data_IF_678345577455
#
_entry.id   IF_678345577455
#
_cell.length_a   1.000
_cell.length_b   1.000
_cell.length_c   1.000
_cell.angle_alpha   90.00
_cell.angle_beta   90.00
_cell.angle_gamma   90.00
#
_symmetry.space_group_name_H-M   'P 1'
#
loop_
_entity.id
_entity.type
_entity.pdbx_description
1 polymer ?
#
# COMPACT_ATOMS: atom_id res chain seq x y z
N UNK A 1 -7.93 26.78 1.08
CA UNK A 1 -9.61 25.40 1.27
C UNK A 1 -8.82 24.35 1.27
N UNK A 2 -9.30 23.56 1.90
CA UNK A 2 -8.46 22.05 2.78
C UNK A 2 -8.64 21.29 1.46
N UNK A 3 -7.50 20.40 0.90
CA UNK A 3 -7.90 19.81 -0.38
C UNK A 3 -9.10 18.83 0.11
N UNK A 4 -9.76 18.26 -0.82
CA UNK A 4 -10.93 17.23 -0.64
C UNK A 4 -10.49 15.80 -0.59
N UNK A 5 -9.46 15.39 -0.76
CA UNK A 5 -8.88 13.99 -0.77
C UNK A 5 -8.28 13.89 1.09
N UNK A 6 -7.78 15.15 1.05
CA UNK A 6 -7.22 15.24 2.43
C UNK A 6 -8.17 15.16 3.98
N UNK A 7 -9.27 15.75 3.32
CA UNK A 7 -10.97 16.11 3.97
C UNK A 7 -11.43 14.43 4.21
N UNK A 8 -11.64 13.86 3.21
CA UNK A 8 -11.90 12.16 3.03
C UNK A 8 -11.08 12.00 3.74
N UNK A 9 -10.00 11.59 3.44
CA UNK A 9 -8.57 10.33 4.08
C UNK A 9 -8.76 10.74 5.46
N UNK A 10 -9.06 11.45 6.24
CA UNK A 10 -9.79 12.24 8.08
C UNK A 10 -10.82 11.69 7.99
N UNK A 11 -11.77 11.68 7.62
CA UNK A 11 -13.37 10.85 7.89
C UNK A 11 -12.64 9.44 7.78
N UNK A 12 -12.10 8.63 6.89
CA UNK A 12 -11.31 7.66 6.55
C UNK A 12 -10.87 6.80 8.05
N UNK A 13 -9.84 7.69 7.90
CA UNK A 13 -9.12 7.36 9.01
C UNK A 13 -9.49 7.35 10.63
N UNK A 14 -10.59 8.04 10.97
CA UNK A 14 -11.50 8.34 12.29
C UNK A 14 -12.10 7.25 12.43
N UNK A 15 -12.79 6.51 10.92
CA UNK A 15 -13.37 5.36 11.19
C UNK A 15 -12.67 3.69 11.79
N UNK A 16 -11.36 4.60 11.49
CA UNK A 16 -10.33 3.18 11.63
C UNK A 16 -10.42 2.91 13.23
N UNK A 17 -10.40 4.16 13.74
CA UNK A 17 -10.27 4.59 15.62
C UNK A 17 -9.22 3.32 16.23
N UNK A 18 -7.71 4.33 14.90
CA UNK A 18 -6.77 4.38 15.80
C UNK A 18 -6.30 5.62 16.58
N UNK A 19 -5.64 5.33 18.05
CA UNK A 19 -5.53 6.37 18.90
C UNK A 19 -4.79 7.60 18.03
N UNK A 20 -4.73 8.54 18.36
CA UNK A 20 -3.62 9.72 17.81
C UNK A 20 -2.35 9.87 18.20
N UNK A 21 -1.86 9.14 19.43
CA UNK A 21 -0.65 8.54 19.94
C UNK A 21 -0.21 7.54 19.95
N UNK A 22 -0.77 6.28 18.91
CA UNK A 22 -0.48 5.41 19.02
C UNK A 22 0.98 5.53 17.66
N UNK A 23 1.76 4.31 17.87
CA UNK A 23 2.49 4.12 16.51
C UNK A 23 2.08 3.29 15.56
N UNK A 24 2.39 3.24 13.81
CA UNK A 24 2.16 2.93 12.68
C UNK A 24 3.17 2.58 12.40
N UNK A 25 2.98 1.10 11.47
CA UNK A 25 3.97 0.84 10.52
C UNK A 25 3.59 0.76 8.90
N UNK A 26 3.88 1.69 8.17
CA UNK A 26 3.04 1.84 6.78
C UNK A 26 4.33 0.99 5.94
N UNK A 27 3.81 0.17 5.04
CA UNK A 27 4.40 -0.38 4.07
C UNK A 27 4.27 0.03 2.98
N UNK A 28 5.88 0.47 2.48
CA UNK A 28 6.10 1.45 1.50
C UNK A 28 6.75 1.10 0.05
N UNK A 29 6.15 0.84 -1.25
CA UNK A 29 6.92 0.58 -2.22
C UNK A 29 7.63 1.40 -3.01
N UNK A 30 7.35 2.56 -2.14
CA UNK A 30 8.15 3.91 -3.52
C UNK A 30 7.06 4.08 -4.50
N UNK A 31 5.75 3.37 -4.73
CA UNK A 31 4.99 3.91 -5.78
C UNK A 31 4.00 5.40 -5.16
N UNK A 32 3.26 5.39 -6.34
CA UNK A 32 2.66 6.30 -6.10
C UNK A 32 1.63 6.68 -5.05
N UNK A 33 0.64 5.34 -4.51
CA UNK A 33 -0.24 4.70 -4.04
C UNK A 33 0.46 5.08 -2.54
N UNK A 34 1.23 4.36 -2.02
CA UNK A 34 2.33 4.35 -0.48
C UNK A 34 3.08 5.80 -0.06
N UNK A 35 3.70 6.35 -1.12
CA UNK A 35 4.00 8.09 -1.20
C UNK A 35 2.68 9.08 -0.65
N UNK A 36 1.69 8.34 -1.31
CA UNK A 36 0.52 9.33 -1.10
C UNK A 36 -0.17 9.07 0.34
N UNK A 37 -0.16 7.69 0.68
CA UNK A 37 -0.30 7.39 1.78
C UNK A 37 0.36 7.85 3.24
N UNK A 38 1.21 7.72 3.34
CA UNK A 38 2.67 8.40 3.77
C UNK A 38 2.83 10.01 3.93
N UNK A 39 2.10 10.62 2.77
CA UNK A 39 1.44 12.05 2.69
C UNK A 39 0.62 12.59 3.59
N UNK A 40 -0.25 11.68 3.51
CA UNK A 40 -2.08 11.72 3.99
C UNK A 40 -1.64 11.75 5.01
N UNK A 41 -1.16 10.99 6.24
CA UNK A 41 -1.15 10.56 7.44
C UNK A 41 -0.38 11.69 7.92
N UNK A 42 0.83 12.34 7.57
CA UNK A 42 1.67 13.71 7.80
C UNK A 42 0.59 14.74 7.98
N UNK A 43 -0.14 14.98 7.24
CA UNK A 43 -0.79 16.29 6.95
C UNK A 43 -2.07 15.62 7.54
N UNK A 44 -2.51 14.80 8.17
CA UNK A 44 -3.04 14.99 9.83
C UNK A 44 -3.26 15.64 10.32
N UNK A 45 -4.27 16.16 10.93
CA UNK A 45 -4.17 17.40 12.18
C UNK A 45 -3.73 16.91 13.40
N UNK A 46 -3.10 17.35 13.99
CA UNK A 46 -1.95 17.00 14.96
C UNK A 46 -3.10 15.78 15.81
N UNK A 47 -4.15 16.23 16.73
CA UNK A 47 -4.98 15.82 17.71
C UNK A 47 -5.35 13.79 17.10
N UNK A 48 -5.05 14.04 15.38
CA UNK A 48 -5.12 12.66 14.83
C UNK A 48 -4.50 11.54 14.17
N UNK A 49 -2.91 12.84 14.46
CA UNK A 49 -1.72 12.17 13.93
C UNK A 49 -1.42 11.17 14.52
N UNK A 50 -0.83 10.27 14.18
CA UNK A 50 -0.47 9.37 14.51
C UNK A 50 1.20 9.48 14.56
N UNK A 51 2.03 8.21 15.19
CA UNK A 51 3.59 8.55 14.69
C UNK A 51 3.86 7.35 13.85
N UNK A 52 4.60 7.69 12.85
CA UNK A 52 4.73 6.62 11.46
C UNK A 52 6.18 6.50 11.42
N UNK A 53 5.99 4.89 11.48
CA UNK A 53 7.29 4.37 11.17
C UNK A 53 6.84 3.70 9.91
N UNK A 54 8.04 3.37 8.93
CA UNK A 54 8.21 3.30 7.44
C UNK A 54 8.92 1.95 7.52
N UNK A 55 8.16 0.62 6.84
CA UNK A 55 8.90 -0.26 6.69
C UNK A 55 8.94 -0.26 4.87
N UNK A 56 10.26 -0.71 4.45
CA UNK A 56 10.49 -1.12 3.11
C UNK A 56 11.14 -2.38 2.66
N UNK A 57 10.58 -3.04 1.49
CA UNK A 57 11.13 -4.23 1.27
C UNK A 57 11.82 -3.86 -0.28
N UNK A 58 13.32 -3.71 -0.17
CA UNK A 58 14.47 -4.27 -1.81
C UNK A 58 13.87 -5.86 -2.25
N UNK A 59 13.22 -5.76 -2.96
CA UNK A 59 13.10 -6.73 -3.92
C UNK A 59 13.70 -7.86 -5.20
N UNK A 60 15.14 -6.23 -4.71
CA UNK A 60 15.81 -6.46 -6.07
C UNK A 60 15.34 -6.91 -7.61
N UNK A 61 14.21 -6.79 -8.25
CA UNK A 61 13.36 -7.35 -8.89
C UNK A 61 13.60 -6.04 -10.16
N UNK A 62 14.29 -5.34 -9.99
CA UNK A 62 14.46 -4.11 -10.95
C UNK A 62 15.18 -3.71 -11.60
N UNK A 63 15.98 -2.92 -12.17
CA UNK A 63 17.18 -2.16 -11.86
C UNK A 63 17.37 -1.02 -11.08
N UNK A 64 15.99 -0.38 -11.34
CA UNK A 64 16.23 0.50 -10.38
C UNK A 64 16.40 0.29 -9.11
N UNK A 65 16.00 -0.55 -8.33
CA UNK A 65 15.33 -1.41 -6.60
C UNK A 65 16.63 -0.32 -6.05
N UNK A 66 17.48 -0.08 -6.45
CA UNK A 66 18.58 0.84 -5.82
C UNK A 66 18.54 2.06 -5.44
N UNK A 67 17.86 3.05 -6.39
CA UNK A 67 17.35 4.20 -6.68
C UNK A 67 16.13 4.23 -5.93
N UNK A 68 15.05 3.47 -5.86
CA UNK A 68 14.11 3.69 -5.10
C UNK A 68 14.35 3.47 -3.40
N UNK A 69 15.62 2.15 -3.30
CA UNK A 69 15.95 2.27 -1.51
C UNK A 69 16.39 3.58 -1.02
N UNK A 70 17.60 4.53 -2.17
CA UNK A 70 18.12 5.62 -1.78
C UNK A 70 16.91 6.39 -1.55
N UNK A 71 16.17 6.70 -2.23
CA UNK A 71 15.39 7.67 -2.46
C UNK A 71 14.24 7.98 -0.97
N UNK A 72 13.76 6.44 -0.78
CA UNK A 72 12.89 6.01 0.51
C UNK A 72 14.33 6.10 1.86
N UNK A 73 15.34 6.12 1.38
CA UNK A 73 15.83 6.55 2.80
C UNK A 73 16.40 8.20 3.10
N UNK A 74 16.33 8.81 1.82
CA UNK A 74 16.56 10.32 1.79
C UNK A 74 15.25 10.88 2.15
N UNK A 75 14.11 9.72 1.69
CA UNK A 75 13.20 10.52 2.11
C UNK A 75 12.76 10.36 3.76
N UNK A 76 12.79 9.14 4.36
CA UNK A 76 12.54 9.11 5.79
C UNK A 76 13.79 10.01 6.69
N UNK A 77 14.92 9.83 5.92
CA UNK A 77 15.80 11.29 7.13
C UNK A 77 15.50 12.25 7.02
N UNK A 78 15.06 12.96 5.80
CA UNK A 78 14.43 14.53 5.55
C UNK A 78 13.27 14.52 6.49
N UNK A 79 12.23 13.61 6.75
CA UNK A 79 11.43 13.80 7.51
C UNK A 79 11.52 13.43 9.26
N UNK A 80 12.25 12.74 9.36
CA UNK A 80 12.27 12.58 10.69
C UNK A 80 11.71 10.75 11.13
N UNK A 81 11.40 10.47 9.74
CA UNK A 81 10.66 8.77 9.83
C UNK A 81 11.95 7.98 10.26
N UNK A 82 11.52 6.84 11.46
CA UNK A 82 12.30 5.39 11.35
C UNK A 82 12.07 4.79 10.31
N UNK A 83 12.85 4.28 9.57
CA UNK A 83 12.69 3.24 8.37
C UNK A 83 13.51 1.82 8.61
N UNK A 84 12.69 1.20 8.78
CA UNK A 84 13.13 -0.38 8.60
C UNK A 84 13.17 -0.92 7.01
N UNK A 85 14.47 -1.35 6.74
CA UNK A 85 14.61 -1.70 5.28
C UNK A 85 14.95 -3.52 5.48
N UNK A 86 14.65 -3.93 4.51
CA UNK A 86 14.99 -5.68 4.20
C UNK A 86 15.32 -5.78 2.47
N UNK A 87 16.45 -6.60 2.28
CA UNK A 87 16.80 -6.75 0.47
C UNK A 87 16.09 -8.46 0.62
N UNK A 88 15.36 -8.56 -0.33
CA UNK A 88 15.09 -10.23 -0.91
C UNK A 88 16.11 -10.53 -1.81
N UNK A 89 17.27 -10.85 -1.70
CA UNK A 89 18.27 -11.42 -2.36
C UNK A 89 17.67 -12.14 -3.62
N UNK A 90 18.27 -11.86 -4.73
CA UNK A 90 18.00 -12.26 -6.32
C UNK A 90 18.44 -13.97 -6.13
N UNK A 91 19.49 -14.20 -5.44
CA UNK A 91 19.30 -15.94 -5.22
C UNK A 91 18.59 -16.68 -4.56
N UNK A 92 18.00 -16.12 -3.83
CA UNK A 92 16.22 -16.88 -3.01
C UNK A 92 15.26 -16.67 -3.79
N UNK A 93 15.21 -16.05 -4.74
CA UNK A 93 13.92 -15.72 -5.97
C UNK A 93 13.73 -17.12 -6.48
N UNK A 94 12.25 -17.16 -6.18
CA UNK A 94 11.57 -18.80 -7.07
C UNK A 94 11.68 -18.78 -8.16
N UNK A 95 11.71 -19.63 -9.08
CA UNK A 95 11.67 -19.66 -10.56
C UNK A 95 10.42 -20.12 -10.88
N UNK A 96 9.45 -19.93 -10.23
CA UNK A 96 7.69 -19.83 -10.17
C UNK A 96 7.36 -19.22 -9.26
N UNK A 97 5.92 -18.40 -9.28
CA UNK A 97 5.31 -17.91 -7.93
C UNK A 97 5.76 -17.01 -7.41
N UNK A 98 6.75 -16.30 -8.03
CA UNK A 98 7.56 -14.81 -7.45
C UNK A 98 6.89 -13.89 -7.39
N UNK A 99 6.06 -13.58 -7.83
CA UNK A 99 4.80 -12.41 -6.46
C UNK A 99 4.21 -12.80 -5.57
N UNK A 100 3.89 -13.98 -5.95
CA UNK A 100 3.58 -14.57 -3.76
C UNK A 100 4.51 -14.88 -3.22
N UNK A 101 5.55 -15.13 -3.28
CA UNK A 101 7.18 -15.52 -2.60
C UNK A 101 7.69 -14.44 -2.29
N UNK A 102 7.71 -12.97 -2.94
CA UNK A 102 7.82 -11.53 -2.69
C UNK A 102 6.85 -10.93 -1.78
N UNK A 103 5.51 -11.51 -1.97
CA UNK A 103 4.43 -10.66 -0.74
C UNK A 103 4.90 -11.69 0.57
N UNK A 104 4.88 -13.08 0.21
CA UNK A 104 5.38 -13.54 1.65
C UNK A 104 6.46 -13.34 2.26
N UNK A 105 7.42 -12.68 2.04
CA UNK A 105 8.36 -12.04 2.58
C UNK A 105 8.27 -10.87 2.54
N UNK A 106 7.41 -9.70 2.33
CA UNK A 106 7.28 -8.48 2.91
C UNK A 106 6.37 -9.05 4.00
N UNK A 107 5.23 -9.52 4.36
CA UNK A 107 4.48 -9.61 5.28
C UNK A 107 5.20 -10.43 6.82
N UNK A 108 6.22 -11.56 6.49
CA UNK A 108 6.74 -12.10 7.47
C UNK A 108 7.69 -10.71 8.01
N UNK A 109 8.54 -9.95 7.13
CA UNK A 109 9.01 -8.73 7.43
C UNK A 109 8.51 -7.60 8.44
N UNK A 110 7.23 -7.68 8.00
CA UNK A 110 6.16 -6.57 8.83
C UNK A 110 5.72 -7.18 10.04
N UNK A 111 5.54 -8.46 9.95
CA UNK A 111 5.47 -9.25 11.30
C UNK A 111 6.55 -8.81 12.36
N UNK A 112 7.73 -9.07 11.86
CA UNK A 112 9.05 -9.31 12.59
C UNK A 112 8.89 -8.04 13.30
N UNK A 113 8.68 -7.31 12.40
CA UNK A 113 9.18 -5.41 12.87
C UNK A 113 7.95 -5.72 14.19
N UNK A 114 6.46 -5.86 13.91
CA UNK A 114 5.21 -5.27 14.80
C UNK A 114 5.76 -5.80 16.01
N UNK A 115 5.88 -7.38 16.08
CA UNK A 115 6.95 -8.36 17.40
C UNK A 115 7.62 -7.62 18.31
N UNK A 116 8.94 -7.25 17.14
CA UNK A 116 10.07 -6.68 17.42
C UNK A 116 9.68 -5.32 18.65
N UNK A 117 8.83 -4.44 17.57
CA UNK A 117 8.48 -3.19 18.74
C UNK A 117 7.22 -2.62 19.39
N UNK A 118 6.28 -3.73 19.21
CA UNK A 118 5.47 -3.37 19.68
C UNK A 118 3.95 -2.71 19.13
N UNK A 119 4.73 -2.59 17.48
CA UNK A 119 3.69 -1.81 16.68
C UNK A 119 2.47 -2.66 16.10
N UNK A 120 0.85 -2.19 16.96
CA UNK A 120 -0.22 -2.72 16.65
C UNK A 120 -1.16 -2.65 15.36
N UNK A 121 -0.33 -1.77 14.52
CA UNK A 121 -1.03 -0.97 13.46
C UNK A 121 -0.29 -1.00 12.18
N UNK A 122 -0.21 -2.39 11.28
CA UNK A 122 0.30 -1.98 9.89
C UNK A 122 -1.00 -1.26 8.99
N UNK A 123 -0.04 -0.53 7.83
CA UNK A 123 -1.05 -0.31 7.17
C UNK A 123 -0.53 -0.16 6.12
N UNK A 124 -1.03 -0.15 4.79
CA UNK A 124 -0.92 -0.89 3.44
C UNK A 124 -2.07 0.19 2.77
N UNK A 125 -1.03 0.74 1.02
CA UNK A 125 -1.78 1.42 0.23
C UNK A 125 -2.65 0.83 -0.63
N UNK A 126 -3.28 0.00 -0.36
CA UNK A 126 -4.47 -0.85 -1.10
C UNK A 126 -5.67 0.05 -1.49
N UNK A 127 -5.99 0.67 -2.29
CA UNK A 127 -7.35 1.38 -3.15
C UNK A 127 -8.53 0.47 -3.58
N UNK A 128 -9.35 1.27 -4.09
CA UNK A 128 -10.98 0.66 -4.75
C UNK A 128 -10.31 0.26 -6.33
N UNK A 129 -9.71 0.44 -6.56
CA UNK A 129 -8.74 -0.55 -8.11
C UNK A 129 -8.33 -1.98 -7.65
N UNK A 130 -7.96 -2.01 -6.50
CA UNK A 130 -7.33 -3.43 -5.92
C UNK A 130 -8.71 -4.26 -5.75
N UNK A 131 -9.79 -3.44 -5.07
CA UNK A 131 -10.55 -3.66 -4.90
C UNK A 131 -11.47 -4.95 -5.74
N UNK A 132 -11.81 -4.03 -6.91
CA UNK A 132 -12.60 -4.35 -8.26
C UNK A 132 -11.27 -5.90 -8.58
N UNK A 133 -10.52 -5.55 -8.72
CA UNK A 133 -9.72 -6.51 -9.37
C UNK A 133 -9.89 -8.02 -8.64
N UNK A 134 -9.22 -7.58 -6.87
CA UNK A 134 -9.66 -9.12 -6.37
C UNK A 134 -10.91 -9.49 -6.30
N UNK A 135 -12.36 -8.77 -6.22
CA UNK A 135 -13.45 -9.27 -6.91
C UNK A 135 -13.81 -10.08 -7.98
N UNK A 136 -12.88 -9.09 -9.22
CA UNK A 136 -13.40 -9.64 -10.71
C UNK A 136 -12.20 -10.93 -10.34
N UNK A 137 -11.72 -11.37 -9.86
CA UNK A 137 -10.22 -12.46 -9.86
C UNK A 137 -11.10 -13.34 -9.74
N UNK A 138 -12.02 -13.37 -8.08
CA UNK A 138 -12.92 -14.18 -7.82
C UNK A 138 -13.97 -14.96 -8.25
N UNK A 139 -14.76 -14.00 -9.32
CA UNK A 139 -15.60 -14.27 -9.71
C UNK A 139 -14.96 -15.07 -10.87
N UNK A 140 -14.11 -15.02 -11.73
CA UNK A 140 -13.42 -15.71 -12.72
C UNK A 140 -13.07 -16.83 -12.76
N UNK A 141 -12.88 -17.07 -11.39
CA UNK A 141 -12.64 -18.45 -10.58
C UNK A 141 -13.40 -19.17 -9.96
N UNK A 142 -14.71 -18.63 -10.15
CA UNK A 142 -16.18 -19.33 -10.04
C UNK A 142 -16.40 -19.34 -8.31
N UNK A 143 -16.08 -18.45 -7.82
CA UNK A 143 -16.41 -18.39 -6.14
C UNK A 143 -17.96 -18.29 -6.61
N UNK A 144 -18.50 -18.85 -5.28
CA UNK A 144 -19.81 -18.25 -5.01
C UNK A 144 -19.70 -16.73 -4.56
N UNK A 145 -21.54 -16.52 -4.38
CA UNK A 145 -21.57 -14.91 -4.11
C UNK A 145 -20.73 -14.63 -2.96
N UNK A 146 -21.13 -15.55 -1.85
CA UNK A 146 -20.11 -15.62 -0.68
C UNK A 146 -18.90 -15.02 -0.45
N UNK A 147 -18.24 -15.62 -1.38
CA UNK A 147 -17.05 -15.57 -1.22
C UNK A 147 -16.18 -14.09 -2.42
N UNK A 148 -17.33 -13.56 -2.87
CA UNK A 148 -17.22 -12.68 -3.89
C UNK A 148 -16.92 -11.24 -2.90
N UNK A 149 -16.68 -11.17 -1.63
CA UNK A 149 -16.12 -10.03 -0.32
C UNK A 149 -14.64 -10.05 -1.34
N UNK A 150 -14.78 -8.58 -1.30
CA UNK A 150 -13.92 -8.03 -1.61
C UNK A 150 -12.10 -7.89 -0.18
N UNK A 151 -11.68 -7.16 -0.57
CA UNK A 151 -10.57 -6.78 0.18
C UNK A 151 -11.13 -6.11 1.45
N UNK A 152 -11.19 -6.55 2.66
CA UNK A 152 -11.34 -5.72 4.05
C UNK A 152 -10.77 -4.28 4.48
N UNK A 153 -11.23 -3.97 4.73
CA UNK A 153 -10.65 -2.86 5.56
C UNK A 153 -9.97 -2.72 6.43
N UNK A 154 -10.04 -3.40 7.62
CA UNK A 154 -9.47 -3.84 8.33
C UNK A 154 -9.25 -5.49 9.13
N UNK A 155 -7.94 -6.23 9.03
CA UNK A 155 -7.82 -7.54 9.43
C UNK A 155 -7.02 -7.83 10.77
N UNK A 156 -7.42 -9.01 11.09
CA UNK A 156 -6.01 -9.14 12.19
C UNK A 156 -4.81 -9.50 11.43
N UNK A 157 -3.72 -9.11 11.92
CA UNK A 157 -2.12 -9.48 11.49
C UNK A 157 -1.14 -9.76 12.43
N UNK A 158 -0.48 -11.04 12.63
CA UNK A 158 0.19 -11.24 13.72
C UNK A 158 -0.31 -11.06 14.78
N UNK A 159 0.41 -10.28 15.80
CA UNK A 159 -0.60 -9.91 16.89
C UNK A 159 -1.09 -8.37 17.17
N UNK A 160 -1.32 -7.87 16.06
CA UNK A 160 -2.12 -6.69 15.59
C UNK A 160 -3.08 -6.57 14.49
N UNK A 161 -3.43 -5.58 14.16
CA UNK A 161 -3.96 -5.22 12.71
C UNK A 161 -3.95 -4.56 11.64
N UNK A 162 -4.13 -5.04 10.25
CA UNK A 162 -3.69 -4.82 9.03
C UNK A 162 -4.56 -3.59 8.78
N UNK A 163 -4.64 -2.34 8.49
CA UNK A 163 -5.58 -1.59 7.98
C UNK A 163 -4.98 -0.96 6.59
N UNK A 164 -6.35 -0.31 5.70
CA UNK A 164 -5.96 0.26 4.25
C UNK A 164 -6.97 1.12 4.36
N UNK A 165 -6.12 2.41 4.90
CA UNK A 165 -7.10 3.59 4.81
C UNK A 165 -7.34 4.22 3.04
N UNK A 166 -7.02 3.78 1.97
CA UNK A 166 -7.14 4.35 1.34
C UNK A 166 -8.46 3.46 -0.07
N UNK A 167 -8.91 2.70 0.79
CA UNK A 167 -9.54 1.33 -0.08
C UNK A 167 -10.74 1.63 -0.54
N UNK A 168 -11.55 3.24 -0.48
CA UNK A 168 -12.59 4.16 -0.93
C UNK A 168 -11.76 4.42 -1.72
N UNK A 169 -10.45 4.98 -1.89
CA UNK A 169 -9.92 5.66 -3.01
C UNK A 169 -9.92 5.04 -4.63
N UNK A 170 -10.35 6.03 -5.53
CA UNK A 170 -9.75 5.27 -6.79
C UNK A 170 -8.18 5.91 -6.93
N UNK A 171 -7.30 4.68 -7.56
CA UNK A 171 -5.81 4.92 -8.07
C UNK A 171 -5.80 7.15 -8.97
N UNK A 172 -6.80 7.06 -9.49
CA UNK A 172 -6.96 8.72 -10.60
C UNK A 172 -7.01 9.62 -9.43
N UNK A 173 -7.46 9.36 -8.11
CA UNK A 173 -8.03 10.44 -6.99
C UNK A 173 -6.50 10.70 -6.37
N UNK A 174 -5.98 9.54 -5.98
CA UNK A 174 -4.28 9.56 -5.62
C UNK A 174 -3.33 9.76 -6.38
N UNK A 175 -3.60 9.73 -7.50
CA UNK A 175 -2.43 10.28 -8.56
C UNK A 175 -2.62 11.69 -8.80
N UNK A 176 -3.58 12.13 -8.82
CA UNK A 176 -4.27 13.80 -8.83
C UNK A 176 -3.70 14.56 -7.39
N UNK A 177 -3.69 13.73 -6.63
CA UNK A 177 -3.58 14.16 -5.49
C UNK A 177 -1.87 14.29 -4.89
N UNK A 178 -1.23 13.07 -5.67
CA UNK A 178 0.03 13.31 -5.69
C UNK A 178 0.84 14.32 -6.65
N UNK A 179 0.04 14.69 -7.96
CA UNK A 179 0.84 15.72 -8.89
C UNK A 179 0.72 16.72 -8.42
N UNK A 180 -0.75 17.46 -7.60
CA UNK A 180 -1.01 18.12 -7.06
C UNK A 180 0.19 18.82 -5.63
N UNK A 181 0.02 17.78 -5.39
CA UNK A 181 0.58 18.10 -3.72
C UNK A 181 2.78 17.85 -4.42
N UNK A 182 2.56 17.36 -5.64
CA UNK A 182 4.24 17.29 -5.72
C UNK A 182 5.07 16.13 -5.37
N UNK A 183 4.31 15.14 -4.77
CA UNK A 183 4.74 14.17 -3.99
C UNK A 183 5.60 13.24 -4.98
N UNK A 184 6.60 12.97 -4.62
CA UNK A 184 7.79 12.34 -5.50
C UNK A 184 7.39 10.96 -5.53
N UNK A 185 7.24 9.89 -6.07
CA UNK A 185 7.39 8.31 -6.48
C UNK A 185 8.04 7.56 -7.23
N UNK A 186 8.21 6.55 -7.44
CA UNK A 186 8.53 5.83 -8.93
C UNK A 186 7.49 5.13 -9.51
N UNK A 187 7.68 5.33 -10.73
CA UNK A 187 6.27 4.92 -11.51
C UNK A 187 6.78 3.22 -11.92
N UNK A 188 5.65 2.29 -11.52
CA UNK A 188 5.85 0.86 -11.92
C UNK A 188 5.55 0.57 -13.15
N UNK A 189 6.58 0.45 -13.98
CA UNK A 189 6.89 -0.51 -15.52
C UNK A 189 5.84 -1.21 -15.77
N UNK A 190 5.14 -2.24 -14.84
CA UNK A 190 4.51 -3.32 -14.80
C UNK A 190 3.35 -2.86 -14.56
N UNK A 191 2.53 -1.55 -13.88
CA UNK A 191 1.40 -1.28 -14.08
C UNK A 191 0.94 -1.28 -15.89
N UNK A 192 1.40 -0.85 -16.55
CA UNK A 192 1.43 -1.04 -17.90
C UNK A 192 0.61 -2.66 -18.31
N UNK A 193 1.42 -3.36 -18.13
CA UNK A 193 1.03 -5.23 -18.46
C UNK A 193 -0.28 -5.48 -17.80
N UNK A 194 -0.57 -4.74 -16.49
CA UNK A 194 -1.87 -4.97 -15.75
C UNK A 194 -3.47 -4.00 -16.42
N UNK A 195 -2.60 -2.53 -17.09
CA UNK A 195 -3.58 -2.17 -17.78
C UNK A 195 -4.04 -2.94 -18.69
N UNK A 196 -3.17 -3.68 -19.60
CA UNK A 196 -3.34 -4.38 -20.91
C UNK A 196 -4.49 -5.45 -20.83
N UNK A 197 -4.44 -6.31 -19.21
CA UNK A 197 -5.19 -7.15 -19.27
C UNK A 197 -6.67 -6.64 -18.67
N UNK A 198 -6.64 -5.37 -17.52
CA UNK A 198 -7.57 -4.78 -17.59
C UNK A 198 -8.80 -4.34 -18.52
N UNK A 199 -7.21 -4.24 -19.79
CA UNK A 199 -8.54 -3.68 -21.04
C UNK A 199 -9.08 -4.93 -21.99
N UNK A 200 -9.03 -6.02 -21.73
CA UNK A 200 -8.79 -7.43 -22.43
C UNK A 200 -10.13 -7.65 -22.00
N UNK A 201 -9.92 -7.24 -20.45
CA UNK A 201 -11.24 -8.00 -19.77
C UNK A 201 -12.76 -7.10 -20.22
N UNK A 202 -12.34 -5.90 -20.29
CA UNK A 202 -13.55 -4.57 -20.25
C UNK A 202 -13.99 -4.89 -21.92
N UNK A 203 -13.42 -5.04 -22.85
CA UNK A 203 -13.20 -5.17 -24.15
C UNK A 203 -14.15 -6.86 -23.94
N UNK A 204 -13.90 -7.72 -23.91
CA UNK A 204 -14.77 -8.85 -23.57
C UNK A 204 -16.37 -8.66 -22.62
N UNK A 205 -16.03 -8.00 -22.16
CA UNK A 205 -17.52 -7.62 -21.01
C UNK A 205 -18.59 -6.50 -21.77
N UNK A 206 -17.78 -6.05 -23.16
CA UNK A 206 -18.91 -5.51 -24.32
C UNK A 206 -19.73 -6.29 -25.19
N UNK A 207 -18.94 -7.60 -25.17
CA UNK A 207 -19.18 -8.28 -26.82
C UNK A 207 -20.25 -9.22 -26.22
N UNK A 208 -20.89 -8.52 -25.12
CA UNK A 208 -22.39 -9.87 -23.88
C UNK A 208 -23.30 -8.71 -24.07
#
# INVERSE_FOLDING_TARGET
>A
MKDKTEVEFQAEWKKMGVPANETVLVAVSTGCDSMTLLSLLQRLPEKMRPTVQVAYVDHQLREQSKKETDFITKYCQKNGLVLFKNVWEKEFHPKKGIEESAREFRYRFFEKIMEETGIEYLLTAHHSNDQAETILMKAVRGGDLEQLVGIKSARTFGTGKLLRPLLHFSKETLKEYAERNQIKYFEDETNALDDVLRNRLRHRSEEH
#
